data_IF_067665420988
#
_entry.id   IF_067665420988
#
_cell.length_a   1.000
_cell.length_b   1.000
_cell.length_c   1.000
_cell.angle_alpha   90.00
_cell.angle_beta   90.00
_cell.angle_gamma   90.00
#
_symmetry.space_group_name_H-M   'P 1'
#
loop_
_entity.id
_entity.type
_entity.pdbx_description
1 polymer ?
#
# COMPACT_ATOMS: atom_id res chain seq x y z
N UNK A 1 -26.32 9.62 -0.55
CA UNK A 1 -26.80 8.85 0.19
C UNK A 1 -25.70 8.71 1.66
N UNK A 2 -26.03 8.28 3.02
CA UNK A 2 -25.28 8.50 3.94
C UNK A 2 -23.96 7.54 3.69
N UNK A 3 -22.56 8.25 4.13
CA UNK A 3 -21.96 8.03 3.81
C UNK A 3 -20.98 6.43 4.73
N UNK A 4 -20.68 5.50 4.34
CA UNK A 4 -21.03 4.37 5.55
C UNK A 4 -19.59 3.81 5.52
N UNK A 5 -19.09 3.70 6.85
CA UNK A 5 -17.82 3.47 7.29
C UNK A 5 -17.49 2.02 7.94
N UNK A 6 -16.86 1.64 7.31
CA UNK A 6 -16.11 -0.25 8.05
C UNK A 6 -15.34 0.27 9.40
N UNK A 7 -15.10 -0.31 10.27
CA UNK A 7 -14.06 -0.41 11.44
C UNK A 7 -14.02 -1.64 11.54
N UNK A 8 -12.60 -2.40 10.98
CA UNK A 8 -12.56 -3.74 10.92
C UNK A 8 -11.54 -3.72 11.95
N UNK A 9 -11.17 -2.84 12.73
CA UNK A 9 -10.11 -3.19 13.81
C UNK A 9 -11.03 -2.82 15.45
N UNK A 10 -12.13 -2.01 15.44
CA UNK A 10 -12.97 -1.72 16.58
C UNK A 10 -14.31 -2.42 16.80
N UNK A 11 -14.82 -2.89 15.46
CA UNK A 11 -16.21 -3.47 15.62
C UNK A 11 -16.20 -4.24 15.50
N UNK A 12 -17.58 -5.20 16.01
CA UNK A 12 -17.89 -6.36 15.81
C UNK A 12 -18.19 -6.90 14.56
N UNK A 13 -18.55 -8.26 14.25
CA UNK A 13 -18.75 -9.30 13.13
C UNK A 13 -20.69 -8.60 12.60
N UNK A 14 -21.13 -8.28 13.71
CA UNK A 14 -22.46 -7.78 14.22
C UNK A 14 -22.48 -6.07 13.10
N UNK A 15 -20.99 -5.34 13.49
CA UNK A 15 -21.02 -4.20 13.02
C UNK A 15 -21.72 -4.24 11.76
N UNK A 16 -20.12 -4.88 11.25
CA UNK A 16 -19.51 -5.18 9.73
C UNK A 16 -21.03 -5.44 8.85
N UNK A 17 -21.18 -6.34 9.41
CA UNK A 17 -22.62 -7.32 9.14
C UNK A 17 -24.06 -6.34 8.21
N UNK A 18 -24.04 -5.19 9.21
CA UNK A 18 -25.13 -4.17 9.54
C UNK A 18 -24.49 -3.04 8.04
N UNK A 19 -23.10 -2.62 8.29
CA UNK A 19 -22.68 -2.03 7.26
C UNK A 19 -22.66 -2.67 5.85
N UNK A 20 -22.62 -3.72 6.25
CA UNK A 20 -22.48 -4.57 4.79
C UNK A 20 -23.88 -4.34 3.86
N UNK A 21 -24.81 -4.70 4.35
CA UNK A 21 -26.09 -4.76 4.43
C UNK A 21 -26.79 -3.60 4.03
N UNK A 22 -26.02 -2.41 4.43
CA UNK A 22 -26.53 -1.18 4.23
C UNK A 22 -26.20 -0.72 3.24
N UNK A 23 -24.88 -1.12 2.96
CA UNK A 23 -24.08 -0.57 1.65
C UNK A 23 -24.81 -1.21 0.15
N UNK A 24 -24.95 -2.70 0.29
CA UNK A 24 -25.49 -3.19 -0.55
C UNK A 24 -26.80 -3.30 -1.03
N UNK A 25 -27.41 -2.57 0.30
CA UNK A 25 -29.34 -2.46 0.81
C UNK A 25 -29.83 -4.01 0.31
N UNK A 26 -29.34 -4.94 0.97
CA UNK A 26 -29.59 -6.28 1.55
C UNK A 26 -30.27 -6.17 2.78
N UNK A 27 -31.38 -7.31 2.96
CA UNK A 27 -31.97 -7.63 3.85
C UNK A 27 -31.26 -8.00 4.88
N UNK A 28 -30.55 -7.35 6.52
CA UNK A 28 -29.70 -8.14 7.12
C UNK A 28 -30.60 -9.75 7.97
N UNK A 29 -31.49 -9.78 7.90
CA UNK A 29 -32.16 -11.43 8.31
C UNK A 29 -31.52 -12.25 6.86
N UNK A 30 -31.77 -11.78 5.92
CA UNK A 30 -30.97 -12.98 4.61
C UNK A 30 -29.99 -13.17 4.49
N UNK A 31 -29.27 -11.87 4.79
CA UNK A 31 -27.44 -12.03 4.82
C UNK A 31 -27.27 -13.37 5.89
N UNK A 32 -28.20 -12.62 7.14
CA UNK A 32 -26.99 -13.68 8.42
C UNK A 32 -27.71 -14.65 8.10
N UNK A 33 -29.05 -14.98 7.35
CA UNK A 33 -29.11 -17.02 7.44
C UNK A 33 -28.39 -17.64 5.89
N UNK A 34 -28.10 -16.60 5.30
CA UNK A 34 -27.22 -17.21 4.08
C UNK A 34 -25.27 -17.01 5.07
N UNK A 35 -24.97 -16.48 5.70
CA UNK A 35 -23.90 -16.37 6.10
C UNK A 35 -23.65 -17.63 7.43
N UNK A 36 -24.67 -18.14 7.87
CA UNK A 36 -24.46 -19.33 8.59
C UNK A 36 -24.66 -20.30 8.02
N UNK A 37 -24.66 -20.45 6.92
CA UNK A 37 -25.20 -21.91 6.14
C UNK A 37 -24.23 -21.88 4.78
N UNK A 38 -23.80 -20.82 4.39
CA UNK A 38 -22.36 -21.14 2.98
C UNK A 38 -21.35 -21.64 4.14
N UNK A 39 -20.73 -22.66 2.64
CA UNK A 39 -19.47 -22.71 3.05
C UNK A 39 -18.57 -21.67 2.90
N UNK A 40 -17.75 -21.01 3.96
CA UNK A 40 -16.38 -20.20 3.97
C UNK A 40 -15.77 -20.46 2.82
N UNK A 41 -15.23 -21.76 2.45
CA UNK A 41 -14.23 -21.52 1.72
C UNK A 41 -14.57 -21.93 0.30
N UNK A 42 -15.77 -21.96 -0.06
CA UNK A 42 -16.41 -21.71 -1.75
C UNK A 42 -16.75 -20.26 -1.87
N UNK A 43 -16.50 -19.85 -0.83
CA UNK A 43 -17.23 -17.74 -1.21
C UNK A 43 -15.90 -16.85 -1.27
N UNK A 44 -16.24 -16.73 -2.89
CA UNK A 44 -15.75 -15.48 -3.74
C UNK A 44 -16.85 -14.51 -3.93
N UNK A 45 -16.28 -13.27 -4.32
CA UNK A 45 -16.44 -12.30 -4.87
C UNK A 45 -17.97 -12.34 -5.71
N UNK A 46 -17.56 -13.46 -6.65
CA UNK A 46 -18.79 -14.14 -7.97
C UNK A 46 -19.68 -14.49 -6.90
N UNK A 47 -19.53 -15.87 -6.42
CA UNK A 47 -20.33 -16.47 -5.55
C UNK A 47 -21.64 -15.28 -4.64
N UNK A 48 -21.06 -15.14 -4.07
CA UNK A 48 -21.31 -14.10 -3.15
C UNK A 48 -22.51 -12.93 -4.18
N UNK A 49 -22.02 -12.49 -4.32
CA UNK A 49 -22.76 -11.35 -5.91
C UNK A 49 -24.14 -12.53 -6.32
N UNK A 50 -23.64 -13.22 -6.83
CA UNK A 50 -24.83 -14.05 -7.62
C UNK A 50 -25.88 -14.85 -6.75
N UNK A 51 -25.50 -15.25 -5.03
CA UNK A 51 -26.42 -16.15 -4.62
C UNK A 51 -27.23 -14.78 -3.70
N UNK A 52 -26.76 -13.60 -3.30
CA UNK A 52 -27.35 -12.55 -2.99
C UNK A 52 -27.94 -11.24 -3.89
N UNK A 53 -27.48 -11.23 -5.35
CA UNK A 53 -27.66 -10.71 -6.11
C UNK A 53 -27.96 -9.47 -6.43
N UNK A 54 -26.35 -9.35 -5.95
CA UNK A 54 -25.23 -7.71 -5.51
C UNK A 54 -24.99 -7.74 -7.22
N UNK A 55 -25.76 -6.38 -7.97
CA UNK A 55 -25.08 -6.22 -9.31
C UNK A 55 -24.23 -4.87 -8.57
N UNK A 56 -22.46 -5.22 -8.88
CA UNK A 56 -21.69 -3.83 -8.39
C UNK A 56 -21.83 -2.45 -9.21
N UNK A 57 -22.13 -2.79 -10.36
CA UNK A 57 -22.69 -1.02 -11.31
C UNK A 57 -23.31 -0.43 -10.05
N UNK A 58 -24.45 -0.87 -9.36
CA UNK A 58 -25.27 -0.12 -8.25
C UNK A 58 -24.86 1.03 -7.45
N UNK A 59 -23.74 0.47 -6.86
CA UNK A 59 -22.93 1.25 -5.75
C UNK A 59 -22.09 1.62 -5.69
N UNK A 60 -21.68 2.93 -5.73
CA UNK A 60 -21.08 3.94 -5.59
C UNK A 60 -19.87 3.84 -4.24
N UNK A 61 -18.86 3.63 -4.85
CA UNK A 61 -17.73 3.40 -3.94
C UNK A 61 -16.89 4.47 -3.26
N UNK A 62 -17.68 5.67 -3.34
CA UNK A 62 -17.68 7.00 -2.82
C UNK A 62 -18.41 6.73 -1.90
N UNK A 63 -19.47 6.28 -1.73
CA UNK A 63 -20.28 6.12 -0.18
C UNK A 63 -19.30 4.91 0.83
N UNK A 64 -18.53 4.27 0.54
CA UNK A 64 -17.98 3.39 1.71
C UNK A 64 -16.34 4.23 1.74
N UNK A 65 -15.86 4.18 3.12
CA UNK A 65 -15.13 4.47 3.81
C UNK A 65 -14.49 3.41 5.01
N UNK A 66 -13.27 2.98 4.86
CA UNK A 66 -13.17 1.74 5.51
C UNK A 66 -11.73 2.46 6.62
N UNK A 67 -11.61 2.42 7.99
CA UNK A 67 -10.76 2.83 8.64
C UNK A 67 -9.57 2.06 8.54
N UNK A 68 -8.45 2.47 8.38
CA UNK A 68 -7.06 2.03 8.36
C UNK A 68 -5.88 2.27 8.94
N UNK A 69 -5.17 1.37 9.34
CA UNK A 69 -4.26 1.53 9.99
C UNK A 69 -2.54 1.81 9.20
N UNK A 70 -1.87 2.49 9.64
CA UNK A 70 -0.06 2.42 8.80
C UNK A 70 0.59 2.81 10.28
N UNK A 71 1.50 1.72 10.16
CA UNK A 71 2.35 1.73 11.51
C UNK A 71 3.53 1.97 11.10
N UNK A 72 4.29 2.98 12.00
CA UNK A 72 5.28 3.66 11.67
C UNK A 72 6.07 3.97 12.93
N UNK A 73 7.65 3.87 13.08
CA UNK A 73 8.68 5.10 14.01
C UNK A 73 8.87 6.21 14.17
N UNK A 74 8.58 7.00 15.25
CA UNK A 74 9.32 8.26 14.83
C UNK A 74 9.73 8.67 16.50
N UNK A 75 10.45 9.72 16.82
CA UNK A 75 10.31 10.43 18.08
C UNK A 75 9.34 10.86 18.67
N UNK A 76 8.79 11.41 20.07
CA UNK A 76 7.84 12.04 20.23
C UNK A 76 7.99 13.33 19.79
N UNK A 77 8.98 14.22 19.52
CA UNK A 77 8.85 15.34 18.36
C UNK A 77 8.89 15.01 17.17
N UNK A 78 9.18 13.90 16.03
CA UNK A 78 8.25 13.68 14.96
C UNK A 78 7.23 13.33 14.61
N UNK A 79 6.59 12.81 16.46
CA UNK A 79 4.87 12.55 16.13
C UNK A 79 4.39 13.94 15.46
N UNK A 80 4.30 15.03 15.99
CA UNK A 80 3.99 16.58 15.84
C UNK A 80 4.14 16.86 13.88
N UNK A 81 4.82 16.01 13.20
CA UNK A 81 4.50 16.15 12.23
C UNK A 81 3.99 15.47 11.43
N UNK A 82 2.83 13.92 11.85
CA UNK A 82 2.00 13.85 10.92
C UNK A 82 0.44 14.53 11.69
N UNK A 83 0.30 15.48 12.92
CA UNK A 83 -0.48 16.20 13.04
C UNK A 83 -0.32 17.49 12.71
N UNK A 84 0.60 17.82 11.60
CA UNK A 84 0.94 19.26 11.26
C UNK A 84 0.47 18.66 9.64
N UNK A 85 1.17 17.89 8.94
CA UNK A 85 0.93 17.35 7.52
C UNK A 85 0.20 16.10 7.12
N UNK A 86 -0.29 15.16 8.22
CA UNK A 86 -1.02 14.09 7.82
C UNK A 86 0.14 12.80 7.11
N UNK A 87 -0.30 12.35 6.59
CA UNK A 87 0.59 10.74 5.94
C UNK A 87 0.44 11.25 4.72
N UNK A 88 2.08 11.94 4.49
CA UNK A 88 2.68 12.03 2.96
C UNK A 88 2.92 10.71 2.54
N UNK A 89 2.53 10.81 0.92
CA UNK A 89 3.23 9.65 -0.08
C UNK A 89 4.53 9.58 -0.11
N UNK A 90 5.61 8.74 -0.55
CA UNK A 90 6.92 8.43 -0.61
C UNK A 90 7.66 9.75 -1.24
N UNK A 91 7.36 9.74 -2.31
CA UNK A 91 7.34 10.94 -3.08
C UNK A 91 7.48 12.34 -2.44
N UNK A 92 6.36 12.87 -1.72
CA UNK A 92 6.65 13.84 -1.22
C UNK A 92 7.25 13.70 -0.22
N UNK A 93 7.56 12.45 0.65
CA UNK A 93 8.28 12.43 2.24
C UNK A 93 9.62 12.28 1.81
N UNK A 94 10.24 11.77 0.28
CA UNK A 94 11.60 12.38 0.09
C UNK A 94 12.21 13.77 -0.37
N UNK A 95 11.25 14.68 -1.04
CA UNK A 95 11.21 15.93 -1.38
C UNK A 95 11.08 16.71 -0.79
N UNK A 96 10.24 16.53 0.10
CA UNK A 96 9.70 17.95 1.04
C UNK A 96 10.18 17.82 2.55
N UNK A 97 10.16 18.91 3.62
CA UNK A 97 10.80 19.21 4.44
C UNK A 97 10.42 18.07 5.91
N UNK A 98 11.01 16.80 5.85
CA UNK A 98 10.12 15.93 6.41
C UNK A 98 11.14 15.27 7.30
N UNK A 99 10.84 14.44 8.78
CA UNK A 99 11.56 13.87 9.79
C UNK A 99 12.36 13.01 8.56
N UNK A 100 11.72 12.20 7.67
CA UNK A 100 12.41 11.43 7.16
C UNK A 100 13.78 11.98 6.12
N UNK A 101 13.22 13.13 5.36
CA UNK A 101 14.30 13.66 4.80
C UNK A 101 15.27 14.39 5.47
N UNK A 102 15.29 14.90 6.49
CA UNK A 102 16.28 15.77 7.12
C UNK A 102 17.11 14.31 7.65
N UNK A 103 16.47 13.25 8.08
CA UNK A 103 17.67 12.23 8.81
C UNK A 103 18.38 11.60 7.52
N UNK A 104 17.78 11.61 6.42
CA UNK A 104 18.67 10.97 5.33
C UNK A 104 19.55 11.77 4.73
N UNK A 105 19.35 13.16 4.82
CA UNK A 105 20.03 14.51 4.54
C UNK A 105 21.28 14.51 5.05
N UNK A 106 21.10 13.93 6.43
CA UNK A 106 22.45 13.89 7.28
C UNK A 106 23.49 12.93 6.67
N UNK A 107 23.09 12.12 6.30
CA UNK A 107 24.01 10.89 5.46
C UNK A 107 24.98 11.26 3.95
N UNK A 108 23.98 12.86 3.63
CA UNK A 108 24.85 12.96 2.33
C UNK A 108 23.69 12.66 0.73
N UNK A 109 22.47 12.35 1.93
CA UNK A 109 21.73 11.50 0.70
C UNK A 109 20.07 13.12 0.70
N UNK A 110 20.00 12.51 -0.78
CA UNK A 110 19.25 13.66 -1.61
C UNK A 110 18.05 12.82 -2.84
N UNK A 111 16.87 13.21 -2.75
CA UNK A 111 16.01 12.19 -4.08
C UNK A 111 15.33 13.18 -4.90
N UNK A 112 15.89 13.51 -5.86
CA UNK A 112 14.69 14.15 -6.92
C UNK A 112 13.98 12.94 -7.67
N UNK A 113 12.65 13.11 -6.83
CA UNK A 113 11.82 11.61 -7.50
C UNK A 113 11.41 11.92 -9.23
N UNK A 114 11.46 13.34 -9.42
CA UNK A 114 10.72 14.05 -10.61
C UNK A 114 12.05 14.02 -12.01
N UNK A 115 12.93 13.79 -11.26
CA UNK A 115 14.00 13.77 -12.08
C UNK A 115 14.59 12.56 -12.20
N UNK A 116 14.38 11.52 -11.82
CA UNK A 116 14.77 10.41 -11.65
C UNK A 116 15.98 10.26 -11.23
N UNK A 117 16.51 11.16 -10.60
CA UNK A 117 17.93 11.06 -9.78
C UNK A 117 17.93 11.20 -8.12
N UNK A 118 18.95 10.34 -7.55
CA UNK A 118 19.67 10.85 -5.74
C UNK A 118 21.15 10.89 -6.19
N UNK A 119 21.28 11.62 -5.23
CA UNK A 119 22.58 12.13 -5.16
C UNK A 119 23.03 12.16 -3.69
N UNK A 120 24.47 11.35 -3.72
CA UNK A 120 24.47 10.78 -2.24
C UNK A 120 26.28 11.70 -2.46
N UNK A 121 26.39 12.24 -1.08
CA UNK A 121 27.29 13.43 -1.37
C UNK A 121 28.08 14.15 -2.44
N UNK A 122 26.80 14.50 -2.88
CA UNK A 122 26.59 15.32 -4.13
C UNK A 122 27.16 14.58 -5.39
N UNK A 123 27.07 13.34 -5.26
CA UNK A 123 27.17 12.54 -6.56
C UNK A 123 26.26 12.45 -7.39
N UNK A 124 26.02 12.48 -8.28
CA UNK A 124 24.21 11.83 -9.19
C UNK A 124 24.17 10.73 -9.64
N UNK A 125 23.06 10.23 -9.28
CA UNK A 125 22.90 8.22 -9.61
C UNK A 125 21.33 8.47 -10.34
N UNK A 126 21.29 8.04 -11.53
CA UNK A 126 20.19 7.85 -12.32
C UNK A 126 19.44 6.61 -11.03
N UNK A 127 18.02 6.87 -10.88
CA UNK A 127 17.07 5.82 -10.26
C UNK A 127 16.51 5.32 -11.70
N UNK A 128 16.66 4.18 -11.44
CA UNK A 128 16.88 2.84 -12.86
C UNK A 128 15.50 2.31 -12.60
N UNK A 129 14.73 1.47 -13.76
CA UNK A 129 13.32 0.43 -13.50
C UNK A 129 14.00 -0.62 -14.39
N UNK A 130 13.21 -1.90 -14.32
CA UNK A 130 13.43 -2.84 -14.68
C UNK A 130 13.29 -2.48 -16.30
N UNK A 131 13.95 -3.40 -16.90
CA UNK A 131 14.88 -3.20 -18.67
C UNK A 131 15.34 -1.90 -19.24
N UNK A 132 15.58 -0.85 -18.07
CA UNK A 132 16.76 0.22 -18.51
C UNK A 132 18.15 -0.23 -18.52
N UNK A 133 18.82 0.81 -19.84
CA UNK A 133 20.05 0.40 -19.78
C UNK A 133 21.02 0.62 -18.51
N UNK A 134 22.15 0.41 -17.96
CA UNK A 134 23.12 0.86 -16.61
C UNK A 134 23.67 1.96 -17.59
N UNK A 135 22.98 3.13 -17.08
CA UNK A 135 24.03 4.64 -17.65
C UNK A 135 25.09 4.44 -16.28
N UNK A 136 25.20 3.82 -15.40
CA UNK A 136 25.95 3.98 -14.10
C UNK A 136 26.86 2.62 -13.60
N UNK A 137 27.79 2.40 -14.29
CA UNK A 137 28.65 1.10 -13.88
C UNK A 137 29.43 1.18 -13.07
N UNK A 138 29.61 1.05 -11.69
CA UNK A 138 30.17 1.30 -10.71
C UNK A 138 31.95 1.11 -11.41
N UNK A 139 32.31 2.10 -11.06
CA UNK A 139 34.14 2.30 -11.49
C UNK A 139 34.68 0.54 -11.25
N UNK A 140 35.45 -0.19 -11.59
CA UNK A 140 36.30 -1.02 -11.63
C UNK A 140 35.44 -2.85 -11.80
N UNK A 141 34.46 -2.63 -12.47
CA UNK A 141 34.23 -3.88 -12.67
C UNK A 141 34.41 -4.40 -13.95
N UNK A 142 35.21 -6.15 -13.99
CA UNK A 142 35.58 -6.63 -15.22
C UNK A 142 34.24 -7.26 -16.28
N UNK A 143 32.85 -6.78 -15.90
CA UNK A 143 31.86 -6.92 -16.41
C UNK A 143 30.83 -5.75 -16.54
N UNK A 144 30.41 -5.22 -17.18
CA UNK A 144 29.34 -4.44 -17.86
C UNK A 144 27.65 -5.07 -17.58
N UNK A 145 27.09 -3.88 -16.64
CA UNK A 145 25.55 -4.68 -16.38
C UNK A 145 24.98 -4.77 -17.61
N UNK A 146 24.06 -5.95 -17.96
CA UNK A 146 22.81 -5.89 -18.85
C UNK A 146 22.30 -6.32 -18.29
N UNK A 147 20.85 -7.04 -19.18
CA UNK A 147 19.68 -7.27 -19.14
C UNK A 147 19.51 -8.80 -17.76
N UNK A 148 20.14 -9.45 -17.99
CA UNK A 148 20.56 -10.25 -17.19
C UNK A 148 21.30 -10.54 -16.18
N UNK A 149 22.24 -10.09 -16.50
CA UNK A 149 23.25 -9.15 -15.46
C UNK A 149 23.19 -8.10 -14.58
N UNK A 150 22.79 -8.20 -13.48
CA UNK A 150 22.55 -6.58 -13.03
C UNK A 150 23.69 -6.85 -11.51
N UNK A 151 24.71 -5.60 -11.30
CA UNK A 151 24.95 -5.37 -9.89
C UNK A 151 24.41 -5.41 -9.04
N UNK A 152 24.72 -5.92 -7.90
CA UNK A 152 23.89 -5.59 -6.81
C UNK A 152 23.10 -3.77 -6.49
N UNK A 153 23.93 -3.10 -6.35
CA UNK A 153 23.28 -1.84 -6.28
C UNK A 153 22.50 -1.60 -7.40
N UNK A 154 22.58 -1.78 -8.44
CA UNK A 154 21.56 -1.37 -9.63
C UNK A 154 20.57 -2.50 -9.60
N UNK A 155 20.12 -3.33 -8.72
CA UNK A 155 19.16 -4.16 -8.13
C UNK A 155 18.36 -3.35 -7.14
N UNK A 156 18.94 -2.73 -5.85
CA UNK A 156 18.53 -2.24 -5.04
C UNK A 156 18.17 -0.78 -5.78
N UNK A 157 18.69 0.00 -6.87
CA UNK A 157 18.59 1.18 -7.54
C UNK A 157 16.87 0.78 -8.31
N UNK A 158 16.71 -0.33 -8.94
CA UNK A 158 15.66 -1.22 -9.57
C UNK A 158 14.62 -1.01 -8.86
N UNK A 159 14.52 -1.68 -7.67
CA UNK A 159 13.57 -1.66 -6.42
C UNK A 159 13.18 -0.53 -5.73
N UNK A 160 14.21 0.79 -6.12
CA UNK A 160 13.67 2.12 -5.14
C UNK A 160 13.08 2.81 -6.65
N UNK A 161 13.11 2.31 -8.08
CA UNK A 161 12.57 2.67 -9.14
C UNK A 161 10.98 1.98 -9.31
N UNK A 162 11.23 0.56 -8.62
CA UNK A 162 9.66 0.36 -8.59
C UNK A 162 8.88 0.91 -8.25
N UNK A 163 9.23 1.12 -5.90
CA UNK A 163 8.78 1.97 -6.02
C UNK A 163 7.79 2.75 -5.59
N UNK A 164 8.85 3.90 -6.43
CA UNK A 164 8.32 5.38 -6.59
C UNK A 164 7.92 5.29 -7.90
N UNK A 165 8.10 4.61 -9.06
CA UNK A 165 7.74 5.03 -10.40
C UNK A 165 6.59 3.83 -10.76
N UNK A 166 6.92 2.86 -10.50
CA UNK A 166 5.77 1.43 -11.11
C UNK A 166 4.44 1.28 -10.05
N UNK A 167 4.86 1.55 -8.40
CA UNK A 167 3.27 1.15 -7.53
C UNK A 167 3.09 2.91 -7.16
N UNK A 168 3.52 3.47 -8.18
CA UNK A 168 3.29 5.31 -7.62
C UNK A 168 3.23 5.97 -6.11
N UNK A 169 4.56 5.33 -5.86
CA UNK A 169 4.89 6.04 -4.09
C UNK A 169 3.72 5.71 -3.30
N UNK A 170 2.66 5.21 -3.46
CA UNK A 170 1.56 5.07 -2.35
C UNK A 170 2.17 4.86 -1.44
N UNK A 171 0.86 5.67 -0.40
CA UNK A 171 0.94 5.39 1.48
C UNK A 171 0.43 3.87 1.84
N UNK A 172 1.21 3.17 1.60
CA UNK A 172 0.48 1.50 2.44
C UNK A 172 -0.23 1.59 3.77
N UNK A 173 -1.16 0.94 4.19
CA UNK A 173 -1.48 0.68 5.18
C UNK A 173 -2.47 -0.72 5.28
N UNK A 174 -2.90 -1.16 6.78
CA UNK A 174 -3.60 -2.26 6.79
C UNK A 174 -5.52 -2.02 6.96
N UNK A 175 -5.87 -2.79 5.80
CA UNK A 175 -7.48 -2.36 6.06
C UNK A 175 -7.92 -3.32 7.39
N UNK A 176 -7.41 -4.59 7.65
CA UNK A 176 -7.57 -4.93 9.18
C UNK A 176 -6.18 -6.24 8.87
N UNK A 177 -5.79 -6.21 10.36
CA UNK A 177 -4.61 -7.10 11.25
C UNK A 177 -4.86 -6.43 12.33
N UNK A 178 -4.02 -7.83 13.35
CA UNK A 178 -3.95 -8.06 14.72
C UNK A 178 -2.56 -6.64 14.78
N UNK A 179 -2.92 -6.58 16.26
CA UNK A 179 -1.22 -5.47 16.83
C UNK A 179 -0.20 -6.80 16.83
N UNK A 180 -0.30 -7.93 17.35
CA UNK A 180 0.85 -8.80 16.67
C UNK A 180 1.37 -8.85 15.29
N UNK A 181 0.58 -9.10 14.52
CA UNK A 181 0.56 -8.83 12.39
C UNK A 181 1.57 -8.12 12.44
N UNK A 182 1.07 -6.63 12.57
CA UNK A 182 1.32 -5.68 12.02
C UNK A 182 2.87 -5.36 12.80
N UNK A 183 3.03 -5.89 13.58
CA UNK A 183 4.18 -5.40 14.54
C UNK A 183 5.65 -6.82 13.69
N UNK A 184 5.02 -7.93 13.11
CA UNK A 184 5.40 -8.72 12.55
C UNK A 184 5.69 -8.75 11.28
N UNK A 185 5.22 -7.38 10.31
CA UNK A 185 5.21 -7.35 8.88
C UNK A 185 6.48 -6.33 9.08
N UNK A 186 7.37 -6.72 8.07
CA UNK A 186 8.37 -6.34 7.49
C UNK A 186 9.76 -5.56 8.70
N UNK A 187 9.87 -4.20 8.46
CA UNK A 187 10.68 -3.76 9.45
C UNK A 187 10.06 -2.23 10.06
N UNK A 188 8.83 -2.31 9.86
CA UNK A 188 8.07 -1.10 10.34
C UNK A 188 7.65 -0.44 11.23
N UNK A 189 7.93 -1.72 12.29
CA UNK A 189 8.20 -1.47 13.82
C UNK A 189 9.30 -0.69 14.46
N UNK A 190 10.25 -0.67 13.36
CA UNK A 190 11.77 -0.95 13.72
C UNK A 190 12.01 0.74 13.10
N UNK A 191 11.89 0.41 11.69
CA UNK A 191 12.55 1.97 10.77
C UNK A 191 11.98 1.66 9.16
N UNK A 192 11.07 2.51 8.90
CA UNK A 192 10.91 2.77 7.41
C UNK A 192 11.58 1.91 6.21
N UNK A 193 10.88 0.88 5.84
CA UNK A 193 11.39 0.13 4.69
C UNK A 193 12.59 0.87 3.46
N UNK A 194 12.45 2.16 3.55
CA UNK A 194 13.22 2.90 2.66
C UNK A 194 14.33 3.23 3.02
N UNK A 195 14.63 3.33 3.93
CA UNK A 195 15.97 2.98 4.69
C UNK A 195 16.62 2.13 4.68
N UNK A 196 16.14 0.57 4.58
CA UNK A 196 17.05 -0.27 3.92
C UNK A 196 17.25 -0.47 2.91
N UNK A 197 16.49 0.04 2.30
CA UNK A 197 16.70 0.06 0.55
C UNK A 197 17.63 1.31 0.43
N UNK A 198 17.49 2.20 0.79
CA UNK A 198 19.26 3.39 0.64
C UNK A 198 20.23 2.80 1.17
N UNK A 199 20.16 1.98 2.25
CA UNK A 199 21.47 1.60 3.13
C UNK A 199 22.28 0.46 1.99
N UNK A 200 21.46 -0.15 1.60
CA UNK A 200 21.84 -1.34 0.62
C UNK A 200 22.33 -0.62 -0.88
N UNK A 201 22.26 0.39 -1.28
CA UNK A 201 22.41 1.24 -2.15
C UNK A 201 23.83 1.76 -1.89
N UNK A 202 23.32 2.58 -1.18
CA UNK A 202 25.01 3.25 -0.30
C UNK A 202 26.20 2.29 -0.27
N UNK A 203 25.94 0.85 0.46
CA UNK A 203 26.10 0.32 0.88
C UNK A 203 27.45 -0.52 -0.43
N UNK A 204 26.63 -0.65 -1.37
CA UNK A 204 26.79 -1.03 -2.81
C UNK A 204 27.44 -0.31 -3.89
N UNK A 205 27.48 0.92 -3.44
CA UNK A 205 28.19 2.18 -4.11
C UNK A 205 29.34 2.36 -3.42
N UNK A 206 29.78 1.79 -2.28
CA UNK A 206 31.19 1.93 -1.82
C UNK A 206 31.94 0.88 -1.22
N UNK A 207 31.45 -0.07 -2.72
CA UNK A 207 32.49 -1.59 -2.39
C UNK A 207 31.77 -1.87 -1.14
N UNK A 208 30.36 -2.12 -0.73
CA UNK A 208 30.36 -2.60 0.54
C UNK A 208 31.28 -2.72 2.23
N UNK A 209 32.24 -1.51 1.76
CA UNK A 209 32.81 -1.01 2.90
C UNK A 209 31.97 -0.33 4.02
N UNK A 210 30.98 0.00 3.66
CA UNK A 210 29.75 0.90 4.84
C UNK A 210 28.46 -0.98 4.78
N UNK A 211 28.45 -0.83 6.41
CA UNK A 211 27.05 -1.35 6.41
C UNK A 211 25.52 -1.40 5.62
N UNK A 212 25.16 -2.57 5.02
CA UNK A 212 24.18 -2.21 4.55
C UNK A 212 23.16 -1.86 5.73
N UNK A 213 22.69 -1.47 6.82
CA UNK A 213 21.86 -1.37 7.78
C UNK A 213 22.27 -0.09 8.65
N UNK A 214 23.20 0.75 8.37
CA UNK A 214 23.64 1.82 9.54
C UNK A 214 22.89 2.60 9.07
N UNK A 215 21.82 3.40 8.56
CA UNK A 215 21.15 3.87 8.32
C UNK A 215 20.15 3.43 9.38
N UNK A 216 19.79 2.11 9.26
CA UNK A 216 18.20 1.57 9.65
C UNK A 216 18.63 1.73 10.90
N UNK A 217 19.84 1.29 11.73
CA UNK A 217 20.32 1.19 12.81
C UNK A 217 20.43 2.56 13.76
N UNK A 218 20.75 3.32 13.25
CA UNK A 218 21.08 4.67 14.05
C UNK A 218 19.14 5.42 13.90
N UNK A 219 18.53 5.03 12.85
CA UNK A 219 17.26 5.37 13.33
C UNK A 219 16.55 4.59 14.25
N UNK A 220 16.75 3.53 14.31
CA UNK A 220 16.14 2.48 15.90
C UNK A 220 17.03 3.10 16.68
N UNK A 221 17.45 3.72 17.16
CA UNK A 221 18.23 4.27 17.99
C UNK A 221 17.75 5.83 18.51
N UNK A 222 17.46 6.81 17.50
CA UNK A 222 16.94 7.86 17.10
C UNK A 222 15.25 7.90 17.89
N UNK A 223 14.91 7.01 17.06
CA UNK A 223 13.25 6.95 17.03
C UNK A 223 12.66 5.50 17.97
N UNK A 224 12.73 5.13 18.82
CA UNK A 224 12.39 4.38 19.90
C UNK A 224 10.57 3.58 19.99
N UNK A 225 10.10 4.95 19.76
CA UNK A 225 8.88 4.55 19.78
C UNK A 225 8.11 4.22 18.48
N UNK A 226 7.08 3.90 18.46
CA UNK A 226 6.05 3.08 17.54
C UNK A 226 4.93 3.87 17.57
N UNK A 227 4.04 3.71 16.55
CA UNK A 227 3.01 4.42 16.62
C UNK A 227 1.83 4.08 15.42
N UNK A 228 0.69 3.33 15.64
CA UNK A 228 -0.13 2.68 14.78
C UNK A 228 -0.81 4.82 14.34
N UNK A 229 -1.27 4.86 13.11
CA UNK A 229 -1.63 6.38 12.47
C UNK A 229 -3.15 5.78 11.72
N UNK A 230 -4.32 5.94 12.52
CA UNK A 230 -5.39 5.62 12.14
C UNK A 230 -5.69 6.52 11.74
N UNK A 231 -6.57 6.53 10.09
CA UNK A 231 -7.40 7.33 9.59
C UNK A 231 -8.25 6.54 8.47
N UNK A 232 -9.46 7.37 8.09
CA UNK A 232 -10.49 6.54 7.26
C UNK A 232 -10.07 6.52 5.87
N UNK A 233 -10.11 6.28 5.20
CA UNK A 233 -10.18 5.96 3.37
C UNK A 233 -11.39 5.48 2.70
N UNK A 234 -11.46 6.14 1.87
CA UNK A 234 -12.77 6.31 0.70
C UNK A 234 -12.08 4.81 -0.06
N UNK A 235 -13.36 4.00 -0.22
CA UNK A 235 -12.80 2.90 -1.19
C UNK A 235 -12.63 3.22 -2.68
N UNK A 236 -12.99 4.12 -3.21
CA UNK A 236 -12.71 4.74 -4.37
C UNK A 236 -11.26 5.65 -4.46
N UNK A 237 -10.54 5.79 -3.10
CA UNK A 237 -9.21 6.36 -3.01
C UNK A 237 -8.21 5.03 -2.69
N UNK A 238 -8.30 3.48 -2.65
CA UNK A 238 -7.39 2.91 -2.82
C UNK A 238 -7.25 2.44 -4.04
N UNK A 239 -6.10 2.20 -4.44
CA UNK A 239 -5.64 1.12 -5.41
C UNK A 239 -6.33 -0.59 -5.36
N UNK A 240 -6.61 -1.09 -6.36
CA UNK A 240 -7.42 -1.86 -6.99
C UNK A 240 -6.43 -2.94 -7.76
N UNK A 241 -6.99 -3.25 -8.67
CA UNK A 241 -6.57 -4.05 -9.78
C UNK A 241 -5.81 -3.26 -10.34
N UNK A 242 -5.20 -1.56 -10.36
CA UNK A 242 -4.85 -0.82 -10.97
C UNK A 242 -3.57 -0.50 -10.40
N UNK A 243 -2.74 -0.62 -10.57
CA UNK A 243 -1.89 -1.19 -11.56
C UNK A 243 -1.14 -2.74 -12.07
N UNK A 244 -2.08 -3.49 -11.19
CA UNK A 244 -1.66 -4.98 -11.65
C UNK A 244 -1.72 -5.54 -12.60
N UNK A 245 -0.78 -5.98 -13.58
CA UNK A 245 -0.53 -6.88 -14.95
C UNK A 245 -1.97 -6.61 -15.06
N UNK A 246 -2.68 -5.78 -16.01
CA UNK A 246 -3.35 -6.13 -16.33
C UNK A 246 -4.37 -7.47 -17.59
N UNK A 247 -3.10 -7.61 -18.10
CA UNK A 247 -3.27 -9.04 -19.11
C UNK A 247 -3.19 -10.15 -18.56
N UNK A 248 -2.84 -9.94 -17.06
CA UNK A 248 -3.21 -11.31 -16.33
C UNK A 248 -4.34 -11.33 -15.05
N UNK A 249 -4.64 -10.16 -14.67
CA UNK A 249 -5.90 -9.86 -13.94
C UNK A 249 -7.07 -10.59 -14.38
N UNK A 250 -7.24 -10.24 -15.18
CA UNK A 250 -8.54 -11.22 -15.87
C UNK A 250 -8.85 -12.35 -16.13
N UNK A 251 -8.09 -13.45 -16.13
CA UNK A 251 -7.42 -14.49 -15.65
C UNK A 251 -8.42 -14.51 -14.19
N UNK A 252 -8.35 -13.76 -13.09
CA UNK A 252 -8.50 -14.04 -11.62
C UNK A 252 -9.82 -12.95 -11.70
N UNK A 253 -10.15 -12.70 -12.58
CA UNK A 253 -11.54 -11.74 -12.25
C UNK A 253 -12.82 -11.83 -13.24
N UNK A 254 -12.49 -12.42 -14.26
CA UNK A 254 -13.39 -12.61 -15.24
C UNK A 254 -15.11 -13.39 -15.45
N UNK A 255 -14.97 -14.25 -14.65
CA UNK A 255 -16.11 -14.71 -13.99
C UNK A 255 -16.88 -13.46 -12.91
N UNK A 256 -16.54 -12.53 -12.17
CA UNK A 256 -16.66 -11.90 -11.34
C UNK A 256 -17.49 -10.69 -12.88
N UNK A 257 -16.72 -10.34 -13.06
CA UNK A 257 -17.08 -9.44 -14.60
C UNK A 257 -18.39 -9.66 -15.19
N UNK A 258 -18.22 -10.96 -15.72
CA UNK A 258 -19.09 -11.54 -16.89
C UNK A 258 -20.03 -11.62 -16.46
N UNK A 259 -20.67 -12.12 -14.66
CA UNK A 259 -21.96 -11.73 -14.23
C UNK A 259 -22.33 -10.91 -14.01
N UNK A 260 -21.62 -9.63 -13.86
CA UNK A 260 -21.66 -8.32 -13.69
C UNK A 260 -22.21 -7.53 -15.13
N UNK A 261 -22.09 -8.48 -16.48
CA UNK A 261 -22.40 -8.16 -18.04
C UNK A 261 -21.43 -7.90 -19.09
N UNK A 262 -20.32 -7.18 -18.21
CA UNK A 262 -18.54 -7.00 -18.63
C UNK A 262 -17.97 -8.52 -19.50
N UNK A 263 -17.40 -8.19 -20.46
CA UNK A 263 -16.57 -9.06 -21.45
C UNK A 263 -15.12 -8.68 -21.46
N UNK A 264 -14.49 -9.35 -22.09
CA UNK A 264 -13.09 -9.23 -22.53
C UNK A 264 -13.21 -8.14 -23.29
N UNK A 265 -13.64 -8.12 -24.36
CA UNK A 265 -13.58 -6.69 -25.09
C UNK A 265 -13.38 -4.99 -24.33
N UNK A 266 -14.86 -5.88 -23.18
CA UNK A 266 -15.19 -4.05 -21.98
C UNK A 266 -13.56 -3.99 -21.41
N UNK A 267 -13.16 -5.51 -20.79
CA UNK A 267 -11.87 -5.42 -20.12
C UNK A 267 -11.03 -4.75 -21.24
N UNK A 268 -10.30 -4.79 -21.82
CA UNK A 268 -9.35 -5.17 -23.00
C UNK A 268 -9.93 -3.72 -23.15
N UNK A 269 -10.49 -2.87 -23.61
CA UNK A 269 -10.92 -1.59 -23.93
C UNK A 269 -10.95 -0.52 -22.85
N UNK A 270 -10.74 -1.14 -21.30
CA UNK A 270 -10.61 -0.05 -20.38
C UNK A 270 -12.18 0.59 -20.39
N UNK A 271 -13.35 -0.08 -20.75
CA UNK A 271 -14.78 0.17 -20.81
C UNK A 271 -15.61 0.00 -18.96
N UNK A 272 -15.08 -1.03 -18.08
CA UNK A 272 -15.73 -1.36 -17.19
C UNK A 272 -15.07 -0.41 -16.41
N UNK A 273 -16.11 -0.35 -15.34
CA UNK A 273 -16.40 1.47 -14.46
C UNK A 273 -15.51 0.89 -13.48
N UNK A 274 -14.29 1.49 -12.49
CA UNK A 274 -13.74 1.95 -11.87
C UNK A 274 -14.18 1.10 -10.68
N UNK A 275 -15.85 1.85 -10.28
CA UNK A 275 -16.54 1.22 -9.54
C UNK A 275 -16.78 0.04 -9.16
N UNK A 276 -16.73 -0.81 -10.72
CA UNK A 276 -16.87 -2.08 -10.18
C UNK A 276 -15.65 -3.62 -9.66
N UNK A 277 -14.73 -2.73 -10.03
CA UNK A 277 -13.36 -3.23 -9.18
C UNK A 277 -13.26 -2.80 -7.88
N UNK A 278 -13.80 -1.57 -7.57
CA UNK A 278 -13.60 -1.29 -5.77
C UNK A 278 -14.40 -2.15 -5.26
N UNK A 279 -15.54 -2.43 -5.87
CA UNK A 279 -16.82 -3.15 -5.14
C UNK A 279 -16.04 -4.85 -4.92
N UNK A 280 -15.78 -5.20 -6.07
CA UNK A 280 -15.09 -6.37 -5.86
C UNK A 280 -13.35 -6.82 -4.95
N UNK A 281 -13.20 -5.86 -4.99
CA UNK A 281 -11.87 -5.95 -3.91
C UNK A 281 -12.48 -5.58 -2.41
N UNK A 282 -13.79 -4.95 -2.12
CA UNK A 282 -14.02 -4.80 -1.04
C UNK A 282 -14.82 -5.82 -0.61
N UNK A 283 -15.26 -6.81 -1.43
CA UNK A 283 -15.95 -7.99 -1.28
C UNK A 283 -15.33 -9.24 -1.05
N UNK A 284 -13.82 -9.10 -1.30
CA UNK A 284 -12.60 -9.83 -1.50
C UNK A 284 -11.89 -9.57 0.12
N UNK A 285 -11.74 -8.35 0.34
CA UNK A 285 -11.45 -8.04 1.96
C UNK A 285 -12.34 -8.35 2.74
N UNK A 286 -14.07 -8.20 2.55
CA UNK A 286 -14.93 -7.90 3.71
C UNK A 286 -14.68 -9.83 3.41
N UNK A 287 -15.06 -11.05 2.85
CA UNK A 287 -15.08 -12.25 3.27
C UNK A 287 -13.99 -12.77 4.16
N UNK A 288 -12.46 -12.15 3.33
CA UNK A 288 -11.04 -12.45 3.98
C UNK A 288 -11.56 -12.18 5.27
N UNK A 289 -11.92 -10.93 5.90
CA UNK A 289 -11.64 -10.69 7.27
C UNK A 289 -13.19 -11.00 7.94
N UNK A 290 -14.41 -11.54 7.23
CA UNK A 290 -15.35 -11.67 8.19
C UNK A 290 -15.36 -13.37 8.50
N UNK A 291 -14.72 -13.81 7.53
CA UNK A 291 -14.46 -15.80 7.93
C UNK A 291 -13.21 -15.85 8.84
N UNK A 292 -12.79 -15.48 8.07
CA UNK A 292 -11.16 -15.63 8.70
C UNK A 292 -9.89 -14.74 9.22
N UNK A 293 -11.02 -13.63 9.83
CA UNK A 293 -10.25 -12.91 10.78
C UNK A 293 -8.43 -12.61 9.87
N UNK A 294 -8.26 -12.85 8.41
CA UNK A 294 -6.87 -12.40 7.92
C UNK A 294 -6.88 -11.22 7.57
N UNK A 295 -5.77 -10.92 7.80
CA UNK A 295 -4.56 -9.45 7.65
C UNK A 295 -4.73 -9.43 6.18
N UNK A 296 -4.80 -7.78 5.90
CA UNK A 296 -5.31 -7.50 5.00
C UNK A 296 -4.55 -6.18 4.41
N UNK A 297 -4.08 -6.25 3.47
CA UNK A 297 -3.19 -4.55 3.10
C UNK A 297 -3.68 -3.84 1.92
N UNK A 298 -3.67 -2.47 2.53
CA UNK A 298 -3.75 -1.48 0.76
C UNK A 298 -3.16 -0.43 0.77
N UNK A 299 -3.30 -0.02 -0.36
CA UNK A 299 -2.37 1.32 -0.45
C UNK A 299 -3.55 2.75 -1.02
N UNK A 300 -3.16 3.75 -0.75
CA UNK A 300 -3.54 4.77 -2.01
C UNK A 300 -3.60 4.38 -3.05
N UNK A 301 -4.93 5.79 -4.20
CA UNK A 301 -4.38 5.87 -5.28
C UNK A 301 -2.33 6.68 -5.23
N UNK A 302 -2.19 6.60 -6.71
CA UNK A 302 -0.68 7.50 -6.76
C UNK A 302 -1.33 8.85 -6.54
N UNK A 303 -0.01 10.04 -5.69
CA UNK A 303 -0.28 11.34 -5.44
C UNK A 303 -0.93 11.62 -4.30
N UNK A 304 -1.91 10.49 -3.77
CA UNK A 304 -2.52 10.73 -2.76
C UNK A 304 -1.81 10.67 -1.15
N UNK A 305 -2.65 11.33 -0.30
CA UNK A 305 -2.09 12.00 1.37
C UNK A 305 -3.24 11.26 2.23
N UNK A 306 -3.13 11.43 3.14
CA UNK A 306 -3.73 11.56 4.47
C UNK A 306 -3.99 12.81 4.99
N UNK A 307 -5.02 13.64 5.24
CA UNK A 307 -4.63 15.04 5.56
C UNK A 307 -4.86 14.94 7.23
N UNK A 308 -4.14 16.22 7.55
CA UNK A 308 -3.51 15.89 9.13
C UNK A 308 -5.09 15.71 10.62
N UNK A 309 -5.97 15.99 9.86
CA UNK A 309 -7.47 16.55 10.55
C UNK A 309 -8.06 15.09 10.78
N UNK A 310 -7.40 13.68 9.78
CA UNK A 310 -8.32 12.65 9.50
C UNK A 310 -7.15 11.61 10.42
N UNK A 311 -6.04 12.13 11.19
CA UNK A 311 -4.95 11.34 11.57
C UNK A 311 -5.29 11.19 12.96
N UNK A 312 -5.86 10.13 13.46
CA UNK A 312 -5.40 9.90 14.75
C UNK A 312 -4.35 8.60 15.01
N UNK A 313 -3.44 9.33 16.14
CA UNK A 313 -2.13 8.28 16.68
C UNK A 313 -2.34 7.69 17.66
N UNK A 314 -2.20 6.45 17.71
CA UNK A 314 -2.32 5.46 18.92
C UNK A 314 -0.77 5.21 19.10
N UNK A 315 -0.66 5.12 20.31
CA UNK A 315 0.67 4.70 20.82
C UNK A 315 0.90 2.92 21.21
N UNK A 316 2.01 3.00 20.61
CA UNK A 316 2.59 1.09 20.77
C UNK A 316 3.20 1.07 22.23
N UNK A 317 2.58 -0.01 23.40
CA UNK A 317 3.47 -0.53 24.37
C UNK A 317 4.59 -1.76 23.97
#
# INVERSE_FOLDING_TARGET
MAQILFDFFNETHTEWLKSFCAYFRLSEKAVISYFDEVNPDELTPRKLTQDLNINLTDYDSNNLSIICHHMTTASEVDKESFLIRGILNLKQMLQEKTPLSDFIKAYGITVNVDNRKMFINQQSYPITSYGEPCEFCFKERKMPCNAYFKCDPRKDMDHLGLKLYKYGATVEFFIHATIDEMVRYSSIRRCPEILQTLDKIVSGINGFSTSAYTMSYDWMKAKTECYILEFPVRLSNMETYAPIDYDRAWYEISDCLEQNGYNYEDYYERLIPQNVFDNMVFLKWFISVYFYDSEELGSLLPDKCVESEEVRIIEID
#
